data_IF_611644438330
#
_entry.id   IF_611644438330
#
_cell.length_a   1.000
_cell.length_b   1.000
_cell.length_c   1.000
_cell.angle_alpha   90.00
_cell.angle_beta   90.00
_cell.angle_gamma   90.00
#
_symmetry.space_group_name_H-M   'P 1'
#
loop_
_entity.id
_entity.type
_entity.pdbx_description
1 polymer ?
#
# COMPACT_ATOMS: atom_id res chain seq x y z
N UNK A 1 -18.39 23.26 0.29
CA UNK A 1 -17.54 22.14 0.36
C UNK A 1 -16.18 22.40 1.26
N UNK A 2 -15.75 21.62 1.98
CA UNK A 2 -15.16 22.18 2.71
C UNK A 2 -13.44 21.77 2.37
N UNK A 3 -12.54 22.26 2.56
CA UNK A 3 -10.83 22.30 2.48
C UNK A 3 -9.94 22.06 3.22
N UNK A 4 -9.02 21.11 2.77
CA UNK A 4 -8.25 21.51 4.68
C UNK A 4 -7.02 20.40 4.02
N UNK A 5 -6.12 21.32 4.09
CA UNK A 5 -4.37 20.38 3.77
C UNK A 5 -4.35 19.27 5.11
N UNK A 6 -3.61 18.43 4.79
CA UNK A 6 -3.20 17.59 5.97
C UNK A 6 -1.58 16.79 5.68
N UNK A 7 -1.19 16.82 6.67
CA UNK A 7 0.61 15.88 6.54
C UNK A 7 0.20 14.94 7.84
N UNK A 8 0.61 13.81 6.95
CA UNK A 8 0.47 12.02 7.94
C UNK A 8 2.31 11.90 7.61
N UNK A 9 2.99 11.70 8.85
CA UNK A 9 4.42 11.28 8.99
C UNK A 9 4.25 9.61 8.61
N UNK A 10 5.25 9.09 7.50
CA UNK A 10 5.10 7.76 7.35
C UNK A 10 5.85 7.26 8.45
N UNK A 11 4.90 6.15 8.94
CA UNK A 11 5.35 5.11 9.87
C UNK A 11 6.48 4.23 9.49
N UNK A 12 7.26 4.44 10.53
CA UNK A 12 9.18 3.81 10.65
C UNK A 12 8.70 2.71 10.22
N UNK A 13 7.73 2.05 10.68
CA UNK A 13 8.00 0.15 11.11
C UNK A 13 7.48 -0.69 10.35
N UNK A 14 6.10 -0.15 9.86
CA UNK A 14 5.28 -1.12 9.37
C UNK A 14 5.78 -1.75 7.58
N UNK A 15 6.59 -1.08 7.22
CA UNK A 15 7.37 -1.49 5.80
C UNK A 15 8.68 -1.54 6.47
N UNK A 16 9.22 -1.94 7.29
CA UNK A 16 10.67 -2.78 7.75
C UNK A 16 11.92 -2.15 7.63
N UNK A 17 11.69 -1.21 7.11
CA UNK A 17 12.90 -0.72 6.44
C UNK A 17 13.07 0.81 5.69
N UNK A 18 13.66 1.40 6.32
CA UNK A 18 13.98 3.15 6.58
C UNK A 18 13.54 3.67 5.18
N UNK A 19 12.13 4.54 5.81
CA UNK A 19 11.62 5.06 5.18
C UNK A 19 11.94 6.20 6.23
N UNK A 20 13.40 6.91 5.56
CA UNK A 20 14.01 8.15 6.54
C UNK A 20 12.86 8.49 7.20
N UNK A 21 13.20 8.83 8.36
CA UNK A 21 13.00 9.89 9.67
C UNK A 21 11.90 10.92 9.10
N UNK A 22 11.95 10.94 8.05
CA UNK A 22 11.47 12.55 7.54
C UNK A 22 10.39 12.32 6.74
N UNK A 23 9.78 11.45 5.85
CA UNK A 23 9.35 11.21 4.79
C UNK A 23 7.40 11.35 5.40
N UNK A 24 7.29 12.48 4.55
CA UNK A 24 5.68 12.79 4.92
C UNK A 24 4.69 13.50 3.43
N UNK A 25 3.54 12.21 4.18
CA UNK A 25 2.49 12.11 2.86
C UNK A 25 1.92 13.95 3.07
N UNK A 26 1.73 14.63 2.39
CA UNK A 26 0.71 15.69 2.24
C UNK A 26 -0.63 15.80 1.21
N UNK A 27 -1.22 15.97 1.62
CA UNK A 27 -2.75 15.98 0.98
C UNK A 27 -3.52 17.16 0.78
N UNK A 28 -4.52 17.13 0.16
CA UNK A 28 -5.90 18.14 0.51
C UNK A 28 -6.86 17.40 0.20
N UNK A 29 -7.21 17.33 1.82
CA UNK A 29 -9.17 17.46 1.89
C UNK A 29 -9.74 17.76 1.21
N UNK A 30 -10.98 17.64 0.31
CA UNK A 30 -11.61 18.36 -0.49
C UNK A 30 -13.31 17.38 -0.16
N UNK A 31 -14.10 18.09 0.74
CA UNK A 31 -15.37 17.08 0.88
C UNK A 31 -16.22 17.81 1.63
N UNK A 32 -17.42 17.59 2.25
CA UNK A 32 -17.69 17.83 3.40
C UNK A 32 -17.31 17.85 4.74
N UNK A 33 -17.65 19.35 5.49
CA UNK A 33 -16.54 19.01 6.90
C UNK A 33 -17.05 18.17 7.84
N UNK A 34 -18.37 17.84 8.12
CA UNK A 34 -18.70 16.87 8.73
C UNK A 34 -18.75 15.75 8.09
N UNK A 35 -18.92 14.34 8.76
CA UNK A 35 -19.37 13.05 8.68
C UNK A 35 -19.93 12.49 9.82
N UNK A 36 -21.02 11.85 9.61
CA UNK A 36 -21.56 11.06 10.71
C UNK A 36 -21.07 9.35 10.75
N UNK A 37 -20.01 9.21 10.97
CA UNK A 37 -20.49 7.64 11.28
C UNK A 37 -20.66 6.64 12.41
N UNK A 38 -21.49 5.54 11.88
CA UNK A 38 -21.87 4.68 13.15
C UNK A 38 -20.81 3.66 13.69
N UNK A 39 -21.06 2.91 14.57
CA UNK A 39 -19.68 1.94 15.45
C UNK A 39 -20.29 0.85 15.82
N UNK A 40 -20.12 0.09 16.31
CA UNK A 40 -20.89 -1.06 16.94
C UNK A 40 -20.35 -0.68 18.43
N UNK A 41 -21.71 -1.23 19.41
CA UNK A 41 -21.55 -0.39 20.79
C UNK A 41 -20.63 -1.17 21.62
N UNK A 42 -20.28 -3.01 21.49
CA UNK A 42 -19.41 -3.63 22.10
C UNK A 42 -18.11 -3.11 21.71
N UNK A 43 -17.76 -3.75 20.31
CA UNK A 43 -16.86 -4.19 19.34
C UNK A 43 -16.27 -2.41 19.28
N UNK A 44 -17.10 -1.25 19.07
CA UNK A 44 -16.43 0.09 18.51
C UNK A 44 -15.87 0.04 17.62
N UNK A 45 -16.10 -0.69 16.78
CA UNK A 45 -15.91 -0.82 15.55
C UNK A 45 -16.52 0.14 14.49
N UNK A 46 -16.02 0.71 13.68
CA UNK A 46 -16.23 1.85 12.94
C UNK A 46 -17.61 1.09 11.46
N UNK A 47 -18.59 0.91 10.96
CA UNK A 47 -18.94 0.43 10.22
C UNK A 47 -19.02 0.78 8.97
N UNK A 48 -20.11 2.17 9.01
CA UNK A 48 -20.35 2.75 8.10
C UNK A 48 -20.28 4.69 8.12
N UNK A 49 -19.76 5.22 7.18
CA UNK A 49 -20.24 6.66 6.93
C UNK A 49 -22.05 6.67 6.26
N UNK A 50 -22.79 7.12 7.57
CA UNK A 50 -24.10 7.29 7.22
C UNK A 50 -25.05 8.72 7.02
N UNK A 51 -23.93 9.83 7.04
CA UNK A 51 -24.13 11.52 6.68
C UNK A 51 -23.16 12.04 6.80
N UNK A 52 -23.05 13.16 5.96
CA UNK A 52 -22.36 14.33 5.60
C UNK A 52 -23.25 15.51 5.82
N UNK A 53 -22.32 16.66 5.75
CA UNK A 53 -22.80 18.06 5.67
C UNK A 53 -21.60 19.03 5.90
N UNK A 54 -21.99 20.32 5.10
CA UNK A 54 -21.13 21.38 5.85
C UNK A 54 -21.21 22.01 6.94
N UNK A 55 -22.22 21.71 7.85
CA UNK A 55 -22.95 21.99 9.35
C UNK A 55 -23.36 20.53 10.03
N UNK A 56 -22.62 20.58 10.96
CA UNK A 56 -23.72 19.15 11.86
C UNK A 56 -25.27 19.48 11.81
N UNK A 57 -25.73 20.68 11.70
CA UNK A 57 -27.27 20.82 11.14
C UNK A 57 -28.13 19.88 10.05
N UNK A 58 -26.92 19.87 9.41
CA UNK A 58 -27.39 19.31 7.66
C UNK A 58 -27.65 17.80 7.99
N UNK A 59 -27.58 17.47 9.15
CA UNK A 59 -27.55 15.93 9.21
C UNK A 59 -29.01 15.15 9.27
N UNK A 60 -29.03 14.68 7.72
CA UNK A 60 -30.74 14.36 8.06
C UNK A 60 -31.15 13.22 9.36
N UNK A 61 -30.57 12.64 9.62
CA UNK A 61 -31.21 12.04 11.54
C UNK A 61 -31.32 10.72 10.86
N UNK A 62 -30.74 10.08 9.58
CA UNK A 62 -30.28 8.55 9.27
C UNK A 62 -30.73 7.77 10.59
N UNK A 63 -30.92 6.51 10.17
CA UNK A 63 -31.25 5.26 11.36
C UNK A 63 -29.86 5.11 11.26
N UNK A 64 -29.71 4.79 12.73
CA UNK A 64 -28.33 3.91 12.78
C UNK A 64 -28.95 2.58 13.06
N UNK A 65 -27.89 1.51 12.73
CA UNK A 65 -28.11 0.06 12.74
C UNK A 65 -28.65 -0.14 14.52
N UNK A 66 -29.29 -0.88 14.35
CA UNK A 66 -29.38 -2.10 15.87
C UNK A 66 -28.07 -2.20 16.33
N UNK A 67 -27.73 -1.95 17.65
CA UNK A 67 -26.75 -2.21 18.15
C UNK A 67 -25.40 -1.64 18.05
N UNK A 68 -25.47 -0.32 17.41
CA UNK A 68 -24.89 0.81 16.66
C UNK A 68 -25.11 2.04 17.73
N UNK A 69 -24.14 2.87 17.36
CA UNK A 69 -24.38 4.62 17.96
C UNK A 69 -23.25 5.38 16.76
N UNK A 70 -23.83 6.57 16.80
CA UNK A 70 -23.33 7.64 16.01
C UNK A 70 -22.36 8.30 16.42
N UNK A 71 -21.62 8.94 16.03
CA UNK A 71 -20.07 9.83 16.33
C UNK A 71 -20.44 11.03 14.89
N UNK A 72 -19.94 12.32 15.17
CA UNK A 72 -19.33 13.35 14.13
C UNK A 72 -18.48 13.60 14.06
N UNK A 73 -17.08 13.32 13.37
CA UNK A 73 -16.21 13.69 12.67
C UNK A 73 -15.86 15.21 12.29
N UNK A 74 -15.37 16.11 12.32
CA UNK A 74 -14.96 16.99 11.86
C UNK A 74 -13.85 17.11 11.46
N UNK A 75 -14.01 17.21 10.08
CA UNK A 75 -12.63 17.42 9.29
C UNK A 75 -12.02 18.48 9.32
N UNK A 76 -11.95 19.62 10.33
CA UNK A 76 -11.21 20.17 10.50
C UNK A 76 -10.21 20.12 11.59
N UNK A 77 -10.86 19.23 12.62
CA UNK A 77 -9.90 18.62 13.58
C UNK A 77 -9.20 17.02 12.68
N UNK A 78 -10.54 16.49 12.29
CA UNK A 78 -9.90 14.66 12.03
C UNK A 78 -9.58 14.50 10.62
N UNK A 79 -8.97 15.73 10.01
CA UNK A 79 -8.64 15.18 8.43
C UNK A 79 -8.72 14.07 8.17
N UNK A 80 -7.80 13.75 8.24
CA UNK A 80 -6.61 11.60 7.93
C UNK A 80 -7.51 11.02 8.36
N UNK A 81 -8.86 11.15 9.22
CA UNK A 81 -9.84 10.20 9.55
C UNK A 81 -10.66 10.61 8.09
N UNK A 82 -11.36 11.40 8.30
CA UNK A 82 -12.40 11.82 7.30
C UNK A 82 -11.94 11.32 5.82
N UNK A 83 -10.68 11.96 5.94
CA UNK A 83 -10.12 11.27 3.84
C UNK A 83 -10.06 9.89 4.11
N UNK A 84 -9.29 9.60 5.03
CA UNK A 84 -9.48 7.86 4.79
C UNK A 84 -11.06 7.13 4.87
N UNK A 85 -11.87 7.45 5.76
CA UNK A 85 -13.07 7.17 5.97
C UNK A 85 -13.89 7.28 4.57
N UNK A 86 -13.91 9.06 3.89
CA UNK A 86 -14.65 9.11 2.93
C UNK A 86 -13.83 8.86 1.80
N UNK A 87 -12.58 8.60 1.37
CA UNK A 87 -11.54 8.53 0.21
C UNK A 87 -11.68 10.05 -0.37
N UNK A 88 -12.25 11.26 -0.12
CA UNK A 88 -11.95 12.59 -0.32
C UNK A 88 -10.90 13.42 -0.18
N UNK A 89 -9.79 12.82 -0.89
CA UNK A 89 -8.44 13.52 -0.53
C UNK A 89 -8.09 13.41 -1.80
N UNK A 90 -7.24 14.26 -2.40
CA UNK A 90 -5.91 14.21 -3.72
C UNK A 90 -4.93 14.30 -2.77
N UNK A 91 -3.85 13.25 -3.11
CA UNK A 91 -2.49 13.68 -2.79
C UNK A 91 -1.64 14.76 -3.10
N UNK A 92 -1.13 15.45 -2.81
CA UNK A 92 0.19 16.70 -2.81
C UNK A 92 1.10 15.87 -3.11
N UNK A 93 2.48 16.56 -2.87
CA UNK A 93 3.65 15.98 -3.29
C UNK A 93 3.97 14.38 -2.19
N UNK A 94 3.67 13.28 -3.20
CA UNK A 94 4.47 12.41 -2.13
C UNK A 94 5.62 11.93 -2.57
N UNK A 95 6.65 12.17 -1.72
CA UNK A 95 8.01 11.57 -1.92
C UNK A 95 8.38 10.24 -2.44
N UNK A 96 8.24 9.88 -3.27
CA UNK A 96 9.14 8.86 -3.60
C UNK A 96 10.18 8.14 -2.92
N UNK A 97 9.75 6.94 -2.80
CA UNK A 97 11.16 6.77 -1.56
C UNK A 97 11.77 5.33 -2.59
N UNK A 98 13.63 5.95 -2.69
CA UNK A 98 14.26 5.19 -3.17
C UNK A 98 15.19 4.68 -2.61
N UNK A 99 15.78 3.29 -2.42
CA UNK A 99 16.96 2.48 -1.51
C UNK A 99 17.48 1.83 -2.59
N UNK A 100 19.24 2.23 -2.35
CA UNK A 100 20.12 1.77 -3.57
C UNK A 100 20.24 0.15 -3.14
N UNK A 101 19.61 -0.78 -3.48
CA UNK A 101 20.01 -2.06 -3.38
C UNK A 101 21.71 -3.03 -3.46
N UNK A 102 22.58 -1.91 -3.58
CA UNK A 102 23.87 -2.13 -3.53
C UNK A 102 24.03 -3.50 -4.70
N UNK A 103 23.58 -3.29 -5.64
CA UNK A 103 24.02 -3.98 -7.13
C UNK A 103 23.68 -3.32 -8.25
N UNK A 104 24.14 -3.72 -8.86
CA UNK A 104 24.19 -3.09 -10.33
C UNK A 104 23.22 -4.10 -11.65
N UNK A 105 22.69 -2.88 -12.37
CA UNK A 105 21.38 -4.10 -13.50
C UNK A 105 22.97 -4.36 -14.71
N UNK A 106 22.11 -4.93 -15.97
CA UNK A 106 22.87 -5.56 -16.97
C UNK A 106 23.65 -4.54 -17.77
N UNK A 107 23.26 -2.90 -17.49
CA UNK A 107 23.63 -1.93 -17.79
C UNK A 107 24.90 -1.31 -17.16
N UNK A 108 25.34 -1.91 -15.87
CA UNK A 108 26.40 -1.41 -14.83
C UNK A 108 25.46 -0.20 -13.81
N UNK A 109 24.53 0.16 -14.35
CA UNK A 109 23.74 0.90 -13.49
C UNK A 109 23.43 0.38 -12.46
N UNK A 110 22.89 1.66 -10.95
CA UNK A 110 22.78 1.23 -10.05
C UNK A 110 21.71 0.70 -9.92
N UNK A 111 21.29 -0.32 -9.04
CA UNK A 111 19.49 -0.69 -8.93
C UNK A 111 18.95 -0.24 -8.31
N UNK A 112 17.69 0.26 -8.08
CA UNK A 112 17.06 1.11 -7.09
C UNK A 112 15.83 0.15 -6.79
N UNK A 113 15.32 0.57 -5.71
CA UNK A 113 14.17 -0.25 -4.48
C UNK A 113 13.42 0.88 -5.06
N UNK A 114 12.40 1.52 -5.68
CA UNK A 114 11.63 2.57 -5.56
C UNK A 114 9.85 2.17 -5.63
N UNK A 115 9.29 3.14 -4.52
CA UNK A 115 8.08 2.58 -3.58
C UNK A 115 7.14 4.43 -3.55
N UNK A 116 6.54 3.37 -4.92
CA UNK A 116 5.80 5.10 -5.14
C UNK A 116 4.28 5.15 -4.02
N UNK A 117 4.23 6.31 -3.57
CA UNK A 117 2.66 5.69 -2.78
C UNK A 117 1.51 7.48 -3.09
N UNK A 118 2.36 7.71 -4.72
CA UNK A 118 1.64 8.93 -5.32
C UNK A 118 -0.26 8.51 -6.04
N UNK A 119 -0.27 7.23 -6.08
CA UNK A 119 -1.82 6.47 -6.01
C UNK A 119 -2.94 7.68 -5.31
N UNK A 120 -3.43 8.72 -5.51
CA UNK A 120 -4.21 9.21 -4.87
C UNK A 120 -5.36 8.71 -4.03
N UNK A 121 -5.90 7.71 -4.51
CA UNK A 121 -7.22 7.52 -4.06
C UNK A 121 -6.80 6.07 -2.87
N UNK A 122 -5.90 5.59 -2.63
CA UNK A 122 -4.95 4.72 -2.23
C UNK A 122 -4.18 5.10 -1.36
N UNK A 123 -3.84 6.07 -0.98
CA UNK A 123 -2.12 6.37 -0.07
C UNK A 123 -2.67 5.99 1.48
N UNK A 124 -3.82 6.59 2.30
CA UNK A 124 -4.31 6.30 3.46
C UNK A 124 -4.60 4.93 3.97
N UNK A 125 -5.06 4.14 2.30
CA UNK A 125 -5.00 2.75 2.80
C UNK A 125 -3.63 1.72 2.55
N UNK A 126 -3.13 2.33 1.68
CA UNK A 126 -1.42 1.79 1.58
C UNK A 126 -0.92 1.63 2.82
N UNK A 127 -0.65 3.25 3.55
CA UNK A 127 -0.32 3.00 5.00
C UNK A 127 -0.54 2.27 6.13
N UNK A 128 -1.99 2.58 5.91
CA UNK A 128 -2.62 1.40 7.23
C UNK A 128 -3.26 0.27 6.88
N UNK A 129 -3.39 -0.63 7.29
CA UNK A 129 -3.86 -1.84 6.95
C UNK A 129 -5.17 -1.61 7.41
N UNK A 130 -5.85 -1.74 5.64
CA UNK A 130 -7.15 -1.81 6.22
C UNK A 130 -8.31 -2.59 7.07
N UNK A 131 -7.12 -2.89 8.70
CA UNK A 131 -7.35 -3.17 9.63
C UNK A 131 -8.91 -2.36 10.54
N UNK A 132 -9.77 -2.97 11.16
CA UNK A 132 -10.83 -2.47 12.06
C UNK A 132 -10.56 -1.05 12.79
N UNK A 133 -10.40 -0.03 12.29
CA UNK A 133 -11.10 1.05 12.33
C UNK A 133 -12.34 0.71 14.28
N UNK A 134 -11.40 1.77 15.31
CA UNK A 134 -12.71 1.83 16.33
C UNK A 134 -12.92 3.18 16.40
N UNK A 135 -13.98 3.50 16.97
CA UNK A 135 -14.25 4.76 17.77
C UNK A 135 -14.48 4.74 19.45
N UNK A 136 -13.36 5.37 20.36
CA UNK A 136 -13.31 4.95 21.35
C UNK A 136 -13.27 5.99 22.19
N UNK A 137 -13.71 6.52 23.19
CA UNK A 137 -13.51 7.55 23.61
C UNK A 137 -13.44 9.27 23.07
N UNK A 138 -14.19 9.39 22.36
CA UNK A 138 -14.28 9.97 21.44
C UNK A 138 -13.40 10.61 20.15
N UNK A 139 -12.49 9.64 20.19
CA UNK A 139 -12.32 9.46 18.79
C UNK A 139 -12.00 8.67 18.27
N UNK A 140 -11.09 8.48 16.92
CA UNK A 140 -10.73 7.39 16.43
C UNK A 140 -9.29 6.75 16.74
N UNK A 141 -9.67 5.55 16.84
CA UNK A 141 -8.16 4.78 16.95
C UNK A 141 -7.30 4.03 15.60
N UNK A 142 -6.07 4.25 15.35
CA UNK A 142 -5.50 4.41 14.44
C UNK A 142 -5.63 2.56 14.20
N UNK A 143 -6.02 2.51 12.84
CA UNK A 143 -5.87 0.89 12.31
C UNK A 143 -4.32 0.06 12.49
N UNK A 144 -3.91 -0.75 12.62
CA UNK A 144 -2.81 -1.36 12.35
C UNK A 144 -2.61 -0.73 11.21
N UNK A 145 -0.69 -0.17 11.54
CA UNK A 145 -0.35 0.12 9.59
C UNK A 145 0.52 -1.63 8.92
N UNK A 146 -0.02 -1.60 7.75
CA UNK A 146 0.13 -2.29 6.74
C UNK A 146 2.22 -2.76 6.47
N UNK A 147 2.34 -4.19 7.51
CA UNK A 147 3.60 -4.45 6.89
C UNK A 147 3.78 -5.26 5.81
N UNK A 148 4.82 -4.90 4.82
CA UNK A 148 4.96 -5.33 3.54
C UNK A 148 5.94 -6.30 4.02
N UNK A 149 5.68 -7.50 4.30
CA UNK A 149 6.75 -8.71 4.40
C UNK A 149 6.52 -9.64 3.46
N UNK A 150 7.76 -10.44 2.90
CA UNK A 150 7.61 -11.63 2.19
C UNK A 150 8.43 -12.77 2.70
N UNK A 151 8.25 -13.60 3.13
CA UNK A 151 8.86 -14.59 3.77
C UNK A 151 9.83 -15.14 2.66
N UNK A 152 10.80 -15.67 3.18
CA UNK A 152 12.33 -16.21 2.86
C UNK A 152 11.23 -17.64 2.06
N UNK A 153 10.05 -18.24 2.68
CA UNK A 153 9.53 -19.46 2.04
C UNK A 153 8.61 -19.02 1.03
N UNK A 154 8.17 -17.77 0.94
CA UNK A 154 7.15 -17.59 -0.21
C UNK A 154 8.24 -16.71 -1.37
N UNK A 155 9.34 -16.52 -1.12
CA UNK A 155 10.10 -15.89 -2.28
C UNK A 155 11.02 -16.86 -2.79
N UNK A 156 11.32 -17.74 -1.96
CA UNK A 156 11.55 -19.01 -2.77
C UNK A 156 10.95 -19.94 -3.56
N UNK A 157 9.57 -20.34 -2.65
CA UNK A 157 8.34 -20.53 -3.78
C UNK A 157 8.21 -20.11 -5.35
N UNK A 158 7.84 -18.47 -4.79
CA UNK A 158 7.57 -17.93 -6.03
C UNK A 158 8.57 -18.36 -7.37
N UNK A 159 10.26 -17.94 -6.78
CA UNK A 159 11.94 -17.95 -7.59
C UNK A 159 11.57 -19.17 -8.30
N UNK A 160 10.96 -20.53 -7.34
CA UNK A 160 11.10 -22.19 -7.89
C UNK A 160 9.90 -22.34 -8.67
N UNK A 161 9.12 -22.25 -8.62
CA UNK A 161 7.93 -21.49 -9.55
C UNK A 161 8.28 -21.16 -11.17
N UNK A 162 8.75 -19.81 -11.09
CA UNK A 162 9.22 -19.04 -12.41
C UNK A 162 10.43 -20.09 -12.89
N UNK A 163 11.56 -20.97 -12.23
CA UNK A 163 12.34 -21.55 -12.81
C UNK A 163 11.50 -22.51 -13.38
N UNK A 164 10.82 -23.36 -12.64
CA UNK A 164 9.50 -24.61 -13.18
C UNK A 164 9.21 -24.09 -14.61
N UNK A 165 8.30 -23.04 -14.64
CA UNK A 165 7.65 -22.74 -16.10
C UNK A 165 8.86 -22.18 -16.95
N UNK A 166 9.95 -21.93 -16.71
CA UNK A 166 11.02 -21.87 -17.79
C UNK A 166 11.60 -23.03 -18.35
N UNK A 167 12.17 -23.57 -17.40
CA UNK A 167 12.14 -25.15 -17.78
C UNK A 167 11.44 -25.96 -18.76
N UNK A 168 10.23 -25.71 -18.47
CA UNK A 168 8.94 -26.34 -19.24
C UNK A 168 8.87 -25.70 -20.60
N UNK A 169 8.98 -24.21 -20.19
CA UNK A 169 8.80 -23.92 -21.48
C UNK A 169 10.23 -23.65 -22.62
N UNK A 170 11.18 -23.65 -22.14
CA UNK A 170 12.82 -23.90 -22.72
C UNK A 170 12.87 -25.43 -23.50
N UNK A 171 12.00 -25.93 -23.17
CA UNK A 171 12.31 -27.84 -23.84
C UNK A 171 10.50 -28.06 -24.82
N UNK A 172 10.29 -26.70 -24.86
CA UNK A 172 8.74 -26.73 -26.18
C UNK A 172 9.52 -26.92 -27.34
N UNK A 173 8.89 -27.48 -28.49
CA UNK A 173 9.40 -27.37 -29.74
C UNK A 173 9.40 -26.12 -30.90
N UNK A 174 8.16 -25.48 -30.15
CA UNK A 174 7.68 -24.61 -30.72
C UNK A 174 8.35 -23.00 -30.81
N UNK A 175 9.34 -22.94 -29.85
CA UNK A 175 10.42 -21.51 -29.76
C UNK A 175 11.69 -22.12 -30.90
N UNK A 176 12.20 -20.86 -31.70
CA UNK A 176 13.04 -21.01 -31.72
C UNK A 176 14.58 -21.41 -30.86
N UNK A 177 15.57 -21.32 -31.39
CA UNK A 177 16.88 -21.35 -30.54
C UNK A 177 17.25 -19.82 -29.92
N UNK A 178 16.92 -19.10 -30.40
CA UNK A 178 17.29 -17.95 -29.83
C UNK A 178 16.43 -17.66 -29.07
N UNK A 179 14.83 -17.92 -28.78
CA UNK A 179 13.94 -17.38 -27.75
C UNK A 179 14.23 -18.44 -26.52
N UNK A 180 14.73 -19.70 -27.16
CA UNK A 180 14.89 -20.94 -25.94
C UNK A 180 16.11 -20.48 -25.33
N UNK A 181 17.23 -20.12 -25.82
CA UNK A 181 18.38 -19.19 -25.19
C UNK A 181 17.86 -17.96 -24.26
N UNK A 182 17.03 -16.81 -24.75
CA UNK A 182 16.40 -15.72 -23.83
C UNK A 182 15.40 -16.71 -22.53
N UNK A 183 14.84 -17.22 -22.72
CA UNK A 183 13.86 -18.45 -21.55
C UNK A 183 15.47 -19.14 -20.89
N UNK A 184 16.44 -19.35 -20.94
CA UNK A 184 17.52 -20.11 -20.32
C UNK A 184 18.57 -18.65 -19.65
N UNK A 185 18.30 -17.59 -20.03
CA UNK A 185 18.88 -16.45 -19.39
C UNK A 185 18.01 -16.12 -18.16
N UNK A 186 16.89 -16.15 -18.51
CA UNK A 186 16.00 -15.91 -17.36
C UNK A 186 15.79 -16.47 -16.34
N UNK A 187 16.07 -17.70 -16.33
CA UNK A 187 15.98 -18.57 -15.71
C UNK A 187 17.40 -18.81 -15.15
N UNK A 188 18.26 -18.18 -16.06
CA UNK A 188 20.08 -17.83 -14.83
C UNK A 188 19.62 -16.91 -13.81
N UNK A 189 18.99 -15.73 -14.48
CA UNK A 189 19.20 -14.52 -13.59
C UNK A 189 18.05 -15.22 -12.21
N UNK A 190 17.09 -15.85 -12.34
CA UNK A 190 16.20 -16.33 -11.37
C UNK A 190 17.06 -17.27 -10.16
N UNK A 191 17.84 -18.16 -10.53
CA UNK A 191 18.45 -18.94 -10.03
C UNK A 191 19.63 -18.44 -8.97
N UNK A 192 20.07 -17.05 -9.79
CA UNK A 192 20.95 -15.97 -9.08
C UNK A 192 20.51 -15.42 -7.79
N UNK A 193 19.79 -14.58 -7.86
CA UNK A 193 18.41 -14.01 -7.06
C UNK A 193 18.72 -13.71 -5.72
N UNK A 194 18.65 -15.10 -5.24
CA UNK A 194 19.03 -15.00 -3.53
C UNK A 194 20.37 -15.38 -3.22
N UNK A 195 21.55 -14.69 -4.36
CA UNK A 195 22.82 -14.59 -4.07
C UNK A 195 23.05 -13.21 -4.15
N UNK A 196 22.61 -12.48 -5.67
CA UNK A 196 23.20 -11.41 -6.00
C UNK A 196 22.19 -10.43 -5.06
N UNK A 197 21.02 -10.70 -4.10
CA UNK A 197 20.34 -10.08 -3.09
C UNK A 197 20.15 -10.36 -1.66
N UNK A 198 21.80 -10.74 -1.63
CA UNK A 198 21.88 -11.66 -0.01
C UNK A 198 21.59 -10.53 0.75
N UNK A 199 21.06 -10.46 1.99
CA UNK A 199 20.52 -10.05 2.99
C UNK A 199 19.99 -8.81 3.04
N UNK A 200 19.14 -8.82 1.46
CA UNK A 200 18.07 -7.60 1.40
C UNK A 200 16.33 -8.02 1.56
N UNK A 201 15.59 -7.37 1.78
CA UNK A 201 14.25 -7.97 2.03
C UNK A 201 13.56 -8.07 1.25
N UNK A 202 12.93 -9.91 0.83
CA UNK A 202 12.50 -10.22 -0.36
C UNK A 202 11.46 -9.94 -1.06
N UNK A 203 10.97 -8.72 -0.70
CA UNK A 203 9.79 -7.92 -1.18
C UNK A 203 10.41 -6.93 -2.18
N UNK A 204 11.71 -6.47 -1.73
CA UNK A 204 12.51 -5.47 -2.43
C UNK A 204 13.35 -6.13 -3.69
N UNK A 205 13.45 -7.45 -3.59
CA UNK A 205 14.47 -8.02 -4.97
C UNK A 205 13.47 -7.35 -5.70
N UNK A 206 13.85 -7.42 -7.36
CA UNK A 206 13.30 -7.17 -8.59
C UNK A 206 12.83 -8.16 -9.07
N UNK A 207 11.94 -8.91 -9.57
CA UNK A 207 11.78 -9.98 -10.51
C UNK A 207 12.15 -9.61 -11.79
N UNK A 208 13.58 -10.52 -12.25
CA UNK A 208 13.53 -10.24 -13.70
C UNK A 208 12.60 -10.12 -14.65
N UNK A 209 12.47 -9.54 -15.61
CA UNK A 209 11.59 -9.59 -16.62
C UNK A 209 11.09 -10.58 -17.39
N UNK A 210 10.07 -11.29 -17.54
CA UNK A 210 9.99 -12.54 -18.24
C UNK A 210 10.17 -12.39 -19.76
N UNK A 211 10.80 -13.11 -20.72
CA UNK A 211 10.71 -13.08 -21.97
C UNK A 211 9.49 -13.08 -22.87
N UNK A 212 9.43 -12.55 -23.60
CA UNK A 212 7.91 -12.57 -24.57
C UNK A 212 7.70 -14.37 -25.03
N UNK A 213 6.92 -15.14 -24.68
CA UNK A 213 6.43 -16.54 -25.25
C UNK A 213 5.77 -15.74 -26.72
N UNK A 214 5.90 -15.95 -27.53
CA UNK A 214 4.78 -16.28 -28.56
C UNK A 214 4.19 -16.94 -28.81
#
# INVERSE_FOLDING_TARGET
>A
MFTKEFSIAMPNEPLKNDFSDNTTITGTYKGPRYIKIEYNNESKVVGNWIDEGDTEAEFAGNPVAEGCTSATLDADVDTKWVAYITGFYTTGDVADYEEDLGTTDGNGDAEKFTFYWHDGSGVLAQIYNQGTMKFEDGAITEPSVRVHTVSEADFTESVNSHIANATTEAARDVYSDDEKTAINAYKSTLEGLSTKYSGKDHWKIPFPQQPDYK
#
